data_IF_861375461714
#
_entry.id   IF_861375461714
#
_cell.length_a   1.000
_cell.length_b   1.000
_cell.length_c   1.000
_cell.angle_alpha   90.00
_cell.angle_beta   90.00
_cell.angle_gamma   90.00
#
_symmetry.space_group_name_H-M   'P 1'
#
loop_
_entity.id
_entity.type
_entity.pdbx_description
1 polymer ?
#
# COMPACT_ATOMS: atom_id res chain seq x y z
N UNK A 1 -17.66 -7.71 -23.30
CA UNK A 1 -17.55 -8.72 -24.50
C UNK A 1 -17.59 -9.77 -23.39
N UNK A 2 -17.68 -11.32 -24.80
CA UNK A 2 -17.57 -12.60 -24.24
C UNK A 2 -16.47 -13.20 -24.02
N UNK A 3 -15.99 -13.41 -23.32
CA UNK A 3 -14.85 -14.44 -22.94
C UNK A 3 -14.68 -15.76 -24.38
N UNK A 4 -13.34 -15.23 -25.08
CA UNK A 4 -12.90 -15.95 -26.35
C UNK A 4 -11.46 -16.51 -25.76
N UNK A 5 -11.55 -17.57 -26.13
CA UNK A 5 -10.26 -18.63 -25.44
C UNK A 5 -9.30 -18.90 -26.43
N UNK A 6 -9.43 -18.17 -27.49
CA UNK A 6 -8.38 -18.47 -28.47
C UNK A 6 -7.82 -17.08 -28.35
N UNK A 7 -8.00 -15.77 -27.83
CA UNK A 7 -7.57 -14.51 -27.72
C UNK A 7 -7.45 -14.34 -26.08
N UNK A 8 -8.60 -14.69 -25.36
CA UNK A 8 -8.22 -14.50 -23.84
C UNK A 8 -7.30 -15.84 -23.58
N UNK A 9 -5.90 -15.39 -23.36
CA UNK A 9 -4.69 -15.95 -23.08
C UNK A 9 -4.76 -15.55 -21.28
N UNK A 10 -5.49 -15.24 -20.76
CA UNK A 10 -4.82 -15.06 -19.48
C UNK A 10 -3.90 -15.74 -18.48
N UNK A 11 -2.65 -15.58 -18.77
CA UNK A 11 -1.59 -16.29 -17.89
C UNK A 11 -2.01 -16.37 -16.38
N UNK A 12 -2.37 -17.32 -15.21
CA UNK A 12 -2.09 -17.00 -13.89
C UNK A 12 -0.85 -16.19 -13.25
N UNK A 13 -0.93 -15.09 -12.93
CA UNK A 13 0.57 -14.70 -12.28
C UNK A 13 0.60 -15.02 -11.06
N UNK A 14 -0.15 -16.00 -10.14
CA UNK A 14 -0.13 -16.73 -9.20
C UNK A 14 1.14 -17.76 -9.18
N UNK A 15 2.22 -17.74 -8.19
CA UNK A 15 3.25 -18.72 -8.14
C UNK A 15 2.30 -20.41 -7.90
N UNK A 16 2.77 -21.38 -9.00
CA UNK A 16 2.22 -22.71 -8.92
C UNK A 16 2.51 -23.48 -7.41
N UNK A 17 1.69 -23.79 -7.02
CA UNK A 17 2.32 -24.78 -5.61
C UNK A 17 2.19 -23.61 -4.40
N UNK A 18 2.25 -22.49 -4.25
CA UNK A 18 2.32 -21.03 -3.00
C UNK A 18 0.74 -20.77 -2.58
N UNK A 19 0.85 -21.39 -1.25
CA UNK A 19 -0.55 -21.22 -0.84
C UNK A 19 -0.37 -19.45 0.01
N UNK A 20 -1.60 -18.68 -0.82
CA UNK A 20 -1.46 -17.23 -0.22
C UNK A 20 -2.40 -17.37 0.86
N UNK A 21 -2.68 -18.28 1.44
CA UNK A 21 -3.44 -18.28 2.47
C UNK A 21 -2.95 -17.99 3.69
N UNK A 22 -1.30 -18.29 3.62
CA UNK A 22 -0.61 -18.09 4.60
C UNK A 22 -0.23 -16.32 5.00
N UNK A 23 -0.23 -15.85 5.76
CA UNK A 23 0.69 -14.62 6.80
C UNK A 23 1.63 -14.63 5.85
N UNK A 24 1.84 -13.14 5.36
CA UNK A 24 3.08 -13.07 4.41
C UNK A 24 3.07 -11.41 4.59
N UNK A 25 4.74 -11.23 4.65
CA UNK A 25 5.18 -9.69 4.80
C UNK A 25 4.88 -9.06 3.53
N UNK A 26 4.30 -7.91 3.07
CA UNK A 26 4.44 -7.23 1.40
C UNK A 26 4.85 -5.02 2.15
N UNK A 27 5.83 -5.42 1.54
CA UNK A 27 6.61 -4.03 0.97
C UNK A 27 5.68 -3.12 0.25
N UNK A 28 4.76 -2.33 0.02
CA UNK A 28 4.15 -1.57 -0.40
C UNK A 28 4.26 0.11 -0.72
N UNK A 29 4.63 0.58 -1.72
CA UNK A 29 4.76 2.34 -2.28
C UNK A 29 3.48 2.48 -2.75
N UNK A 30 2.73 3.53 -2.33
CA UNK A 30 1.94 4.15 -2.86
C UNK A 30 2.00 5.98 -3.06
N UNK A 31 2.29 6.35 -4.20
CA UNK A 31 2.18 7.43 -4.56
C UNK A 31 1.05 8.86 -5.21
N UNK A 32 1.26 10.06 -4.51
CA UNK A 32 0.09 10.66 -4.65
C UNK A 32 0.38 10.74 -6.36
N UNK A 33 -1.05 11.32 -6.65
CA UNK A 33 -1.47 12.04 -8.08
C UNK A 33 0.43 12.91 -8.54
N UNK A 34 0.83 11.78 -9.68
CA UNK A 34 2.36 12.91 -9.90
C UNK A 34 3.26 13.34 -9.05
N UNK A 35 3.51 12.09 -7.88
CA UNK A 35 4.14 12.59 -6.55
C UNK A 35 4.54 14.01 -6.64
N UNK A 36 3.20 14.82 -6.49
CA UNK A 36 2.69 16.05 -5.90
C UNK A 36 2.72 15.82 -3.87
N UNK A 37 3.75 16.70 -3.33
CA UNK A 37 4.07 17.23 -2.02
C UNK A 37 3.05 17.23 -1.24
N UNK A 38 2.28 16.29 -1.01
CA UNK A 38 0.52 17.12 -0.19
C UNK A 38 0.46 16.50 1.50
N UNK A 39 1.40 15.83 1.37
CA UNK A 39 1.14 15.11 3.25
C UNK A 39 2.54 16.07 3.95
N UNK A 40 3.55 16.89 3.38
CA UNK A 40 4.03 17.50 4.33
C UNK A 40 5.42 18.07 3.69
N UNK A 41 6.25 18.40 4.15
CA UNK A 41 7.47 18.63 3.90
C UNK A 41 9.06 18.21 4.73
N UNK A 42 10.20 17.80 4.40
CA UNK A 42 11.09 17.47 4.75
C UNK A 42 11.90 19.01 4.84
N UNK A 43 12.18 19.10 6.32
CA UNK A 43 13.68 20.25 6.78
C UNK A 43 14.42 19.47 7.71
N UNK A 44 15.41 19.81 7.22
CA UNK A 44 17.11 19.32 8.32
C UNK A 44 16.74 17.66 8.01
N UNK A 45 16.44 16.89 6.90
CA UNK A 45 15.87 15.56 6.86
C UNK A 45 15.11 15.14 7.64
N UNK A 46 14.41 15.62 8.62
CA UNK A 46 13.30 15.16 9.13
C UNK A 46 11.47 15.81 8.62
N UNK A 47 10.98 14.44 8.50
CA UNK A 47 9.76 14.42 8.17
C UNK A 47 8.72 15.64 8.90
N UNK A 48 8.04 16.88 8.53
CA UNK A 48 7.15 17.35 8.75
C UNK A 48 5.79 17.23 7.90
N UNK A 49 5.11 16.45 8.72
CA UNK A 49 3.53 16.46 8.72
C UNK A 49 2.97 17.57 8.61
N UNK A 50 1.85 17.78 7.22
CA UNK A 50 0.87 18.27 7.17
C UNK A 50 -0.86 17.85 8.09
N UNK A 51 -1.81 18.75 7.73
CA UNK A 51 -3.39 18.62 8.30
C UNK A 51 -3.56 16.75 7.56
N UNK A 52 -2.84 16.60 6.11
CA UNK A 52 -3.10 15.74 5.56
C UNK A 52 -2.57 14.91 5.59
N UNK A 53 -0.90 15.00 5.91
CA UNK A 53 -0.25 13.58 6.37
C UNK A 53 -0.51 13.28 7.95
N UNK A 54 -0.67 13.54 8.59
CA UNK A 54 -1.71 13.66 10.06
C UNK A 54 -3.18 12.49 9.56
N UNK A 55 -3.67 12.84 8.93
CA UNK A 55 -5.03 11.79 8.41
C UNK A 55 -4.60 10.54 7.91
N UNK A 56 -3.11 10.49 6.90
CA UNK A 56 -2.72 9.32 6.76
C UNK A 56 -1.90 8.61 7.78
N UNK A 57 -1.19 9.26 8.57
CA UNK A 57 -0.57 8.87 9.83
C UNK A 57 -1.82 8.27 10.93
N UNK A 58 -2.74 8.76 11.06
CA UNK A 58 -4.00 8.65 12.21
C UNK A 58 -4.81 7.34 11.11
N UNK A 59 -4.94 7.35 10.19
CA UNK A 59 -5.44 6.62 8.82
C UNK A 59 -4.84 4.95 8.91
N UNK A 60 -3.16 4.91 8.81
CA UNK A 60 -2.38 3.81 8.78
C UNK A 60 -2.37 2.78 10.20
N UNK A 61 -2.43 4.10 11.36
CA UNK A 61 -2.34 3.76 12.49
C UNK A 61 -3.86 2.59 13.32
N UNK A 62 -5.04 3.01 12.96
CA UNK A 62 -5.92 2.48 12.98
C UNK A 62 -6.40 1.20 11.66
N UNK A 63 -5.62 0.88 10.79
CA UNK A 63 -5.74 -0.37 9.93
C UNK A 63 -5.96 -1.41 11.09
N UNK A 64 -4.96 -2.33 12.04
CA UNK A 64 -5.13 -3.21 12.62
C UNK A 64 -6.50 -3.40 13.75
N UNK A 65 -7.22 -2.27 14.26
CA UNK A 65 -8.43 -2.06 14.82
C UNK A 65 -9.39 -2.37 13.72
N UNK A 66 -9.33 -2.06 12.21
CA UNK A 66 -10.38 -2.54 11.43
C UNK A 66 -10.33 -3.63 10.96
N UNK A 67 -9.07 -4.08 10.74
CA UNK A 67 -8.24 -5.53 10.21
C UNK A 67 -7.70 -6.33 10.69
N UNK A 68 -8.44 -6.75 12.00
CA UNK A 68 -7.69 -8.52 12.99
C UNK A 68 -6.51 -9.10 12.32
N UNK A 69 -6.61 -9.19 11.60
CA UNK A 69 -5.59 -10.05 10.40
C UNK A 69 -4.43 -9.07 9.67
N UNK A 70 -4.21 -8.18 10.22
CA UNK A 70 -2.80 -7.31 9.75
C UNK A 70 -2.42 -6.81 10.89
N UNK A 71 -0.89 -6.78 10.99
CA UNK A 71 0.09 -6.22 11.77
C UNK A 71 0.67 -5.32 10.43
N UNK A 72 0.93 -3.80 11.35
CA UNK A 72 2.14 -2.86 10.88
C UNK A 72 3.46 -3.40 11.28
N UNK A 73 3.94 -3.34 10.21
CA UNK A 73 5.81 -3.15 10.11
C UNK A 73 5.75 -1.78 10.26
N UNK A 74 7.60 -1.70 9.86
CA UNK A 74 8.03 0.02 9.39
C UNK A 74 7.24 0.63 8.75
N UNK A 75 7.02 1.94 8.61
CA UNK A 75 6.61 2.63 7.52
C UNK A 75 6.75 4.08 7.77
N UNK A 76 6.93 4.98 6.45
CA UNK A 76 7.44 6.13 6.55
C UNK A 76 6.21 7.00 5.40
N UNK A 77 5.94 8.17 5.94
CA UNK A 77 5.34 9.07 5.05
C UNK A 77 6.35 9.94 4.56
N UNK A 78 6.08 9.86 3.26
CA UNK A 78 7.11 10.88 2.25
C UNK A 78 6.04 12.36 2.08
N UNK A 79 6.75 13.30 1.49
CA UNK A 79 6.08 14.50 1.46
C UNK A 79 4.41 14.30 0.15
#
# INVERSE_FOLDING_TARGET
MPYDPNIHHRLSIRLHGYDYNQPGSYFVTICTYEKHHVFGSIVNDEMYLNDAGQIIKNTWNSIPQRFPNIELDEYIIMP
#
